data_IF_318321525203
#
_entry.id   IF_318321525203
#
_cell.length_a   1.000
_cell.length_b   1.000
_cell.length_c   1.000
_cell.angle_alpha   90.00
_cell.angle_beta   90.00
_cell.angle_gamma   90.00
#
_symmetry.space_group_name_H-M   'P 1'
#
loop_
_entity.id
_entity.type
_entity.pdbx_description
1 polymer ?
#
# COMPACT_ATOMS: atom_id res chain seq x y z
N UNK A 1 -54.90 12.56 27.91
CA UNK A 1 -54.65 12.44 26.13
C UNK A 1 -53.89 13.44 26.12
N UNK A 2 -52.55 13.89 26.27
CA UNK A 2 -51.53 14.50 25.11
C UNK A 2 -49.96 13.86 24.28
N UNK A 3 -50.76 14.34 23.69
CA UNK A 3 -50.05 13.89 22.54
C UNK A 3 -48.59 13.72 22.25
N UNK A 4 -47.65 12.73 22.04
CA UNK A 4 -46.24 12.38 21.53
C UNK A 4 -45.98 13.68 20.19
N UNK A 5 -45.23 14.77 20.51
CA UNK A 5 -44.40 15.68 19.71
C UNK A 5 -43.25 15.49 19.96
N UNK A 6 -42.25 13.74 20.06
CA UNK A 6 -41.06 13.76 19.87
C UNK A 6 -40.80 13.61 18.39
N UNK A 7 -39.39 15.19 18.47
CA UNK A 7 -39.55 15.60 16.56
C UNK A 7 -39.04 14.15 16.12
N UNK A 8 -39.38 13.68 14.43
CA UNK A 8 -39.12 12.88 13.47
C UNK A 8 -37.08 12.87 13.83
N UNK A 9 -36.33 14.06 13.68
CA UNK A 9 -35.18 14.13 13.80
C UNK A 9 -34.29 13.92 14.91
N UNK A 10 -35.59 13.74 16.30
CA UNK A 10 -35.30 12.80 17.78
C UNK A 10 -34.99 11.38 17.68
N UNK A 11 -35.72 10.73 16.64
CA UNK A 11 -35.82 9.15 16.20
C UNK A 11 -34.84 9.20 15.18
N UNK A 12 -34.50 10.04 14.31
CA UNK A 12 -33.15 9.84 13.35
C UNK A 12 -32.22 9.44 14.16
N UNK A 13 -31.89 10.64 14.87
CA UNK A 13 -30.58 10.58 15.58
C UNK A 13 -30.00 9.73 16.86
N UNK A 14 -31.40 9.02 17.04
CA UNK A 14 -30.54 8.14 17.82
C UNK A 14 -30.84 6.85 17.25
N UNK A 15 -31.53 6.61 16.19
CA UNK A 15 -31.58 5.52 15.23
C UNK A 15 -30.36 4.86 14.33
N UNK A 16 -29.27 6.37 14.47
CA UNK A 16 -27.81 6.62 13.31
C UNK A 16 -26.92 6.65 14.18
N UNK A 17 -26.83 6.08 15.63
CA UNK A 17 -26.24 6.08 16.60
C UNK A 17 -24.62 7.37 16.61
N UNK A 18 -24.82 8.24 16.23
CA UNK A 18 -24.21 9.44 16.26
C UNK A 18 -23.34 10.10 16.94
N UNK A 19 -22.20 9.35 17.33
CA UNK A 19 -20.96 9.67 18.71
C UNK A 19 -20.08 10.91 17.98
N UNK A 20 -19.47 11.57 19.41
CA UNK A 20 -18.75 11.96 19.09
C UNK A 20 -17.15 11.41 18.00
N UNK A 21 -17.27 10.49 18.21
CA UNK A 21 -16.32 10.05 17.37
C UNK A 21 -17.12 9.49 15.74
N UNK A 22 -18.33 9.36 15.74
CA UNK A 22 -18.54 9.55 14.27
C UNK A 22 -18.10 11.02 13.24
N UNK A 23 -18.67 11.85 14.37
CA UNK A 23 -17.97 13.40 13.86
C UNK A 23 -16.32 13.43 13.83
N UNK A 24 -15.51 12.94 14.30
CA UNK A 24 -13.79 12.84 14.57
C UNK A 24 -13.89 11.88 13.16
N UNK A 25 -14.57 10.82 13.11
CA UNK A 25 -14.54 9.86 11.56
C UNK A 25 -14.16 10.82 10.36
N UNK A 26 -15.65 11.57 10.39
CA UNK A 26 -16.09 11.99 9.27
C UNK A 26 -15.48 13.35 9.01
N UNK A 27 -14.72 14.06 10.05
CA UNK A 27 -13.90 15.22 10.14
C UNK A 27 -12.57 15.17 9.05
N UNK A 28 -12.02 13.40 9.95
CA UNK A 28 -10.52 13.34 9.61
C UNK A 28 -10.63 12.52 8.17
N UNK A 29 -11.68 12.04 7.86
CA UNK A 29 -12.29 11.48 6.11
C UNK A 29 -11.88 12.93 5.11
N UNK A 30 -12.50 13.77 5.68
CA UNK A 30 -13.01 15.18 4.59
C UNK A 30 -11.46 15.65 5.03
N UNK A 31 -10.56 15.75 6.05
CA UNK A 31 -9.59 16.14 5.76
C UNK A 31 -8.68 15.43 5.09
N UNK A 32 -8.58 14.24 5.18
CA UNK A 32 -7.60 13.16 4.33
C UNK A 32 -7.95 13.65 2.81
N UNK A 33 -9.80 13.94 2.63
CA UNK A 33 -9.57 14.29 1.09
C UNK A 33 -9.16 15.38 0.66
N UNK A 34 -9.28 16.41 1.39
CA UNK A 34 -8.59 17.76 1.44
C UNK A 34 -7.13 17.45 1.39
N UNK A 35 -6.55 16.41 1.83
CA UNK A 35 -5.02 15.97 1.96
C UNK A 35 -4.95 15.91 0.32
N UNK A 36 -5.27 14.91 0.12
CA UNK A 36 -5.33 13.83 -1.41
C UNK A 36 -5.61 15.21 -2.42
N UNK A 37 -5.91 15.61 -2.57
CA UNK A 37 -6.79 16.39 -3.27
C UNK A 37 -5.34 18.13 -3.31
N UNK A 38 -4.75 18.15 -2.45
CA UNK A 38 -3.73 19.15 -2.18
C UNK A 38 -2.86 18.26 -2.55
N UNK A 39 -2.47 17.28 -2.13
CA UNK A 39 -1.17 17.12 -2.70
C UNK A 39 -0.97 16.00 -4.04
N UNK A 40 -2.22 15.55 -5.10
CA UNK A 40 -2.24 15.14 -6.10
C UNK A 40 -2.49 16.10 -6.71
N UNK A 41 -2.96 17.42 -6.47
CA UNK A 41 -2.99 18.79 -7.54
C UNK A 41 -2.31 18.42 -8.57
N UNK A 42 -0.87 18.41 -8.42
CA UNK A 42 -0.07 18.82 -9.63
C UNK A 42 -0.64 17.39 -10.66
N UNK A 43 -0.84 16.36 -10.24
CA UNK A 43 -1.00 15.20 -10.96
C UNK A 43 -2.09 15.35 -11.92
N UNK A 44 -3.13 16.14 -10.97
CA UNK A 44 -4.66 16.33 -11.40
C UNK A 44 -4.72 17.53 -12.83
N UNK A 45 -3.53 18.42 -12.49
CA UNK A 45 -3.56 19.33 -13.27
C UNK A 45 -3.14 19.23 -14.63
N UNK A 46 -1.88 17.72 -14.16
CA UNK A 46 -1.26 17.29 -15.86
C UNK A 46 -2.60 16.38 -16.57
N UNK A 47 -2.77 15.33 -15.93
CA UNK A 47 -4.17 14.56 -16.34
C UNK A 47 -4.99 15.58 -16.93
N UNK A 48 -5.34 16.45 -16.36
CA UNK A 48 -6.46 17.22 -16.92
C UNK A 48 -6.16 17.91 -18.25
N UNK A 49 -4.46 18.27 -18.51
CA UNK A 49 -3.63 19.44 -19.72
C UNK A 49 -4.07 18.21 -21.08
N UNK A 50 -4.12 17.11 -20.60
CA UNK A 50 -4.38 15.88 -21.68
C UNK A 50 -5.80 16.21 -22.27
N UNK A 51 -6.18 16.49 -21.54
CA UNK A 51 -8.40 16.31 -22.07
C UNK A 51 -8.43 17.21 -23.12
N UNK A 52 -8.38 16.48 -24.16
CA UNK A 52 -9.06 17.13 -25.87
C UNK A 52 -11.28 17.31 -25.21
N UNK A 53 -11.18 18.49 -25.19
CA UNK A 53 -12.60 18.65 -24.72
C UNK A 53 -13.57 18.98 -25.69
N UNK A 54 -12.94 18.70 -26.89
CA UNK A 54 -13.87 18.39 -28.44
C UNK A 54 -14.18 16.90 -28.81
N UNK A 55 -13.41 16.09 -28.25
CA UNK A 55 -13.72 14.63 -28.03
C UNK A 55 -14.57 14.41 -26.93
N UNK A 56 -15.36 12.68 -27.36
CA UNK A 56 -15.81 12.74 -25.91
C UNK A 56 -14.98 12.16 -24.85
N UNK A 57 -15.34 12.08 -23.72
CA UNK A 57 -14.80 12.26 -22.27
C UNK A 57 -14.20 10.60 -22.03
N UNK A 58 -15.67 9.60 -22.57
CA UNK A 58 -15.42 8.82 -22.15
C UNK A 58 -13.65 7.44 -22.25
N UNK A 59 -13.16 7.60 -23.40
CA UNK A 59 -12.10 7.15 -23.88
C UNK A 59 -11.02 7.73 -23.40
N UNK A 60 -10.99 9.10 -22.56
CA UNK A 60 -10.08 9.71 -22.93
C UNK A 60 -9.92 9.08 -21.27
N UNK A 61 -10.79 8.94 -20.22
CA UNK A 61 -10.56 8.48 -19.00
C UNK A 61 -9.49 7.47 -18.51
N UNK A 62 -8.91 7.70 -17.68
CA UNK A 62 -7.59 6.16 -16.77
C UNK A 62 -8.58 5.52 -16.36
N UNK A 63 -8.81 4.59 -16.97
CA UNK A 63 -9.74 3.56 -16.72
C UNK A 63 -8.88 2.63 -15.41
N UNK A 64 -7.93 2.19 -15.25
CA UNK A 64 -6.69 2.18 -14.99
C UNK A 64 -6.53 2.82 -13.11
N UNK A 65 -6.24 3.84 -13.49
CA UNK A 65 -6.67 4.46 -11.99
C UNK A 65 -7.74 4.48 -11.44
N UNK A 66 -8.52 5.07 -12.37
CA UNK A 66 -10.11 4.97 -11.52
C UNK A 66 -10.67 3.31 -11.32
N UNK A 67 -10.34 2.10 -11.67
CA UNK A 67 -9.67 0.93 -11.36
C UNK A 67 -9.45 1.16 -9.60
N UNK A 68 -7.96 1.05 -9.72
CA UNK A 68 -7.26 0.85 -8.59
C UNK A 68 -7.45 1.65 -7.84
N UNK A 69 -7.99 3.06 -7.73
CA UNK A 69 -8.84 3.92 -7.09
C UNK A 69 -9.65 2.96 -6.07
N UNK A 70 -10.60 2.77 -6.66
CA UNK A 70 -11.86 2.28 -6.59
C UNK A 70 -11.44 1.01 -5.95
N UNK A 71 -11.03 -0.51 -6.08
CA UNK A 71 -10.86 -1.27 -5.44
C UNK A 71 -9.76 -1.02 -4.49
N UNK A 72 -8.67 0.19 -3.78
CA UNK A 72 -8.14 0.05 -2.83
C UNK A 72 -9.32 0.66 -1.73
N UNK A 73 -10.26 1.80 -2.31
CA UNK A 73 -11.21 2.46 -1.47
C UNK A 73 -11.98 1.12 -0.76
N UNK A 74 -12.64 0.44 -1.77
CA UNK A 74 -13.10 -1.02 -1.73
C UNK A 74 -12.55 -1.44 -0.97
N UNK A 75 -11.79 -1.87 -0.48
CA UNK A 75 -10.22 -2.40 0.13
C UNK A 75 -10.14 -2.02 1.69
N UNK A 76 -10.00 -0.94 1.77
CA UNK A 76 -9.61 0.16 2.55
C UNK A 76 -10.92 0.12 4.17
N UNK A 77 -11.77 0.32 3.53
CA UNK A 77 -13.51 0.31 4.05
C UNK A 77 -13.52 -1.03 4.30
N UNK A 78 -13.43 -2.40 4.00
CA UNK A 78 -13.82 -3.78 4.84
C UNK A 78 -13.04 -3.83 5.85
N UNK A 79 -13.64 -3.76 6.60
CA UNK A 79 -13.23 -4.44 7.80
C UNK A 79 -12.57 -3.02 8.71
N UNK A 80 -12.55 -2.10 8.43
CA UNK A 80 -11.90 -0.75 9.42
C UNK A 80 -11.61 -1.28 11.21
N UNK A 81 -10.61 -1.32 11.64
CA UNK A 81 -10.37 -0.76 12.61
C UNK A 81 -9.13 0.15 12.93
N UNK A 82 -9.55 1.07 13.33
CA UNK A 82 -9.18 2.66 13.59
C UNK A 82 -7.20 2.20 14.70
N UNK A 83 -7.52 0.93 15.55
CA UNK A 83 -6.58 1.08 16.54
C UNK A 83 -5.16 0.16 15.72
N UNK A 84 -5.79 -0.45 15.16
CA UNK A 84 -4.95 -1.31 14.25
C UNK A 84 -4.42 -1.16 13.17
N UNK A 85 -5.54 -0.20 11.99
CA UNK A 85 -5.19 0.86 11.02
C UNK A 85 -4.42 1.89 10.72
N UNK A 86 -4.15 2.53 12.33
CA UNK A 86 -3.38 3.68 12.38
C UNK A 86 -2.06 3.24 12.47
N UNK A 87 -1.52 2.10 13.13
CA UNK A 87 -0.24 1.50 13.00
C UNK A 87 -0.01 1.28 11.49
N UNK A 88 -0.58 -0.03 10.92
CA UNK A 88 -0.32 0.49 9.60
C UNK A 88 -0.23 1.41 8.39
N UNK A 89 -1.28 2.31 8.78
CA UNK A 89 -0.73 3.75 8.11
C UNK A 89 0.93 4.30 8.37
N UNK A 90 0.92 4.24 9.82
CA UNK A 90 2.20 4.88 10.32
C UNK A 90 3.53 4.13 9.70
N UNK A 91 3.09 2.38 9.50
CA UNK A 91 4.49 1.68 8.89
C UNK A 91 4.19 2.09 7.33
N UNK A 92 2.82 2.34 6.92
CA UNK A 92 3.25 2.49 5.64
C UNK A 92 3.57 3.24 5.17
N UNK A 93 3.81 4.95 5.78
CA UNK A 93 3.85 6.38 5.33
C UNK A 93 5.62 6.00 5.63
N UNK A 94 6.10 5.88 6.53
CA UNK A 94 7.72 5.51 7.43
C UNK A 94 8.14 4.74 6.33
N UNK A 95 7.72 3.62 5.96
CA UNK A 95 8.13 2.67 5.05
C UNK A 95 8.53 3.02 3.57
N UNK A 96 7.33 3.68 3.24
CA UNK A 96 6.94 4.40 1.93
C UNK A 96 8.12 5.54 1.35
N UNK A 97 8.03 6.55 2.35
CA UNK A 97 9.68 7.23 2.50
C UNK A 97 10.65 6.77 2.49
N UNK A 98 11.00 5.94 3.19
CA UNK A 98 12.43 5.08 2.53
C UNK A 98 12.38 4.42 1.60
N UNK A 99 11.69 3.63 1.33
CA UNK A 99 11.83 2.75 -0.32
C UNK A 99 11.69 4.05 -1.25
N UNK A 100 10.45 5.29 -1.26
CA UNK A 100 11.14 6.24 -2.03
C UNK A 100 12.11 6.68 -2.39
N UNK A 101 12.72 7.43 -0.78
CA UNK A 101 14.26 7.58 -0.54
C UNK A 101 15.31 7.07 -1.66
N UNK A 102 15.37 5.65 -0.95
CA UNK A 102 16.13 4.78 -1.49
C UNK A 102 16.36 4.60 -3.28
N UNK A 103 15.36 4.65 -3.90
CA UNK A 103 15.18 4.01 -5.27
C UNK A 103 15.30 5.42 -6.01
N UNK A 104 14.37 6.54 -5.65
CA UNK A 104 15.48 8.18 -6.46
C UNK A 104 16.91 8.57 -5.97
N UNK A 105 16.89 8.13 -4.83
CA UNK A 105 18.53 9.24 -4.50
C UNK A 105 19.51 8.28 -5.02
N UNK A 106 19.44 6.25 -5.81
CA UNK A 106 20.05 6.09 -5.87
C UNK A 106 19.72 5.95 -7.37
N UNK A 107 19.08 6.86 -8.19
CA UNK A 107 18.35 6.47 -9.56
C UNK A 107 17.97 5.27 -10.15
N UNK A 108 17.71 4.06 -9.13
CA UNK A 108 16.94 2.90 -9.66
C UNK A 108 15.65 3.39 -9.97
N UNK A 109 15.05 4.34 -9.89
CA UNK A 109 13.83 4.86 -10.87
C UNK A 109 13.12 6.46 -10.57
N UNK A 110 12.95 7.28 -11.76
CA UNK A 110 13.12 8.71 -11.62
C UNK A 110 11.57 8.89 -11.91
N UNK A 111 10.81 9.96 -11.45
CA UNK A 111 9.59 10.71 -11.43
C UNK A 111 9.57 11.58 -12.45
N UNK A 112 8.72 12.31 -12.77
CA UNK A 112 8.48 12.99 -13.79
C UNK A 112 8.49 14.18 -13.38
N UNK A 113 8.10 14.64 -11.99
CA UNK A 113 8.86 15.45 -11.45
C UNK A 113 9.95 16.01 -10.68
N UNK A 114 10.83 14.53 -10.92
CA UNK A 114 12.57 14.88 -10.63
C UNK A 114 12.70 14.69 -9.30
N UNK A 115 11.64 14.81 -8.26
CA UNK A 115 11.61 15.01 -6.68
C UNK A 115 12.26 13.62 -6.20
N UNK A 116 13.48 13.71 -4.82
CA UNK A 116 13.89 13.31 -4.52
C UNK A 116 14.15 12.91 -2.92
N UNK A 117 13.34 12.07 -2.54
CA UNK A 117 11.69 11.45 -2.59
C UNK A 117 10.51 12.37 -3.19
N UNK A 118 10.16 12.01 -3.87
CA UNK A 118 8.60 12.59 -3.97
C UNK A 118 7.73 12.75 -2.99
N UNK A 119 7.82 14.37 -2.84
CA UNK A 119 6.78 13.62 -1.35
C UNK A 119 4.86 13.67 -1.89
N UNK A 120 4.86 13.88 -3.52
CA UNK A 120 2.93 13.87 -3.16
C UNK A 120 2.82 12.53 -3.74
N UNK A 121 3.51 11.28 -3.91
CA UNK A 121 3.25 9.73 -3.91
C UNK A 121 3.24 9.48 -2.51
N UNK A 122 4.13 10.02 -1.61
CA UNK A 122 4.24 9.30 -0.01
C UNK A 122 2.73 9.00 0.33
N UNK A 123 1.80 9.28 0.36
CA UNK A 123 0.30 9.44 0.85
C UNK A 123 -0.28 8.07 0.19
N UNK A 124 0.21 7.47 -0.56
CA UNK A 124 -0.67 6.62 -1.81
C UNK A 124 0.15 4.87 -0.55
N UNK A 125 1.51 5.07 -0.19
CA UNK A 125 1.95 3.87 0.37
C UNK A 125 0.89 3.39 1.87
N UNK A 126 0.63 4.41 2.47
CA UNK A 126 -0.53 3.88 3.56
C UNK A 126 -1.90 3.45 2.67
N UNK A 127 -2.47 3.99 2.25
CA UNK A 127 -3.49 3.24 1.32
C UNK A 127 -3.31 2.18 0.54
N UNK A 128 -2.00 1.56 0.15
CA UNK A 128 -1.65 0.59 -0.42
C UNK A 128 -1.13 -0.38 0.84
N UNK A 129 -1.03 0.19 1.46
CA UNK A 129 -0.48 -0.65 3.02
C UNK A 129 -1.76 -1.49 3.21
N UNK A 130 -2.90 -0.50 3.67
CA UNK A 130 -4.21 -0.55 4.17
C UNK A 130 -4.72 -1.89 3.13
N UNK A 131 -4.58 -1.55 1.87
CA UNK A 131 -5.08 -2.73 1.09
C UNK A 131 -4.68 -3.65 0.80
N UNK A 132 -3.56 -4.22 1.12
CA UNK A 132 -2.54 -5.16 1.46
C UNK A 132 -2.97 -5.91 2.59
N UNK A 133 -2.92 -5.35 3.62
CA UNK A 133 -3.50 -6.11 4.78
C UNK A 133 -5.04 -6.85 4.61
N UNK A 134 -5.94 -6.32 3.72
CA UNK A 134 -6.94 -6.43 4.01
C UNK A 134 -7.25 -7.98 2.81
N UNK A 135 -6.57 -7.46 1.65
CA UNK A 135 -6.08 -8.73 0.65
C UNK A 135 -5.30 -9.96 1.31
N UNK A 136 -4.64 -9.77 2.00
CA UNK A 136 -3.95 -10.46 3.28
C UNK A 136 -4.77 -11.30 4.09
N UNK A 137 -5.54 -10.87 4.66
CA UNK A 137 -6.80 -11.34 5.32
C UNK A 137 -8.23 -11.94 4.48
N UNK A 138 -8.13 -11.69 3.35
CA UNK A 138 -9.22 -12.26 2.25
C UNK A 138 -8.14 -13.55 1.88
N UNK A 139 -7.15 -13.73 1.78
CA UNK A 139 -6.19 -14.78 1.02
C UNK A 139 -6.10 -15.49 1.88
N UNK A 140 -5.61 -15.08 3.15
CA UNK A 140 -5.69 -16.01 5.12
C UNK A 140 -7.34 -16.95 5.29
N UNK A 141 -8.03 -16.25 4.87
CA UNK A 141 -9.77 -17.08 4.84
C UNK A 141 -9.98 -17.72 4.08
N UNK A 142 -9.30 -17.35 3.00
CA UNK A 142 -9.59 -18.28 1.47
C UNK A 142 -8.79 -19.73 1.88
N UNK A 143 -7.43 -19.41 2.14
CA UNK A 143 -6.40 -20.61 2.43
C UNK A 143 -6.85 -21.17 3.43
N UNK A 144 -7.70 -20.85 4.85
CA UNK A 144 -8.20 -21.97 5.62
C UNK A 144 -8.31 -23.28 5.69
N UNK A 145 -9.24 -23.14 4.21
CA UNK A 145 -9.83 -24.28 3.65
C UNK A 145 -8.99 -25.78 4.01
N UNK A 146 -7.56 -25.17 4.03
CA UNK A 146 -6.39 -26.10 3.33
C UNK A 146 -5.72 -26.26 4.79
N UNK A 147 -5.33 -27.49 5.08
CA UNK A 147 -5.08 -27.90 6.41
C UNK A 147 -3.64 -28.24 6.50
N UNK A 148 -3.27 -27.44 8.02
CA UNK A 148 -1.55 -27.07 8.19
C UNK A 148 -0.62 -28.05 7.70
N UNK A 149 -0.88 -29.62 7.98
CA UNK A 149 -0.41 -30.50 7.56
C UNK A 149 0.01 -30.88 5.76
N UNK A 150 -0.82 -30.20 5.14
CA UNK A 150 -0.62 -30.50 3.46
C UNK A 150 0.29 -28.69 3.05
N UNK A 151 0.28 -27.70 4.17
CA UNK A 151 0.63 -26.50 4.08
C UNK A 151 1.99 -26.23 2.87
N UNK A 152 1.72 -25.75 1.70
CA UNK A 152 3.18 -25.63 0.88
C UNK A 152 3.83 -24.39 1.18
N UNK A 153 3.66 -23.53 1.75
CA UNK A 153 3.96 -22.51 2.58
C UNK A 153 5.15 -22.80 2.97
N UNK A 154 5.92 -23.22 3.65
CA UNK A 154 7.08 -23.49 3.75
C UNK A 154 8.21 -23.37 2.45
N UNK A 155 7.86 -24.39 1.58
CA UNK A 155 8.56 -24.70 -0.01
C UNK A 155 8.27 -23.43 -0.86
N UNK A 156 6.87 -22.82 -0.82
CA UNK A 156 6.78 -21.72 -1.58
C UNK A 156 7.63 -20.81 -0.64
N UNK A 157 7.86 -20.09 0.17
CA UNK A 157 8.61 -19.23 1.00
C UNK A 157 9.78 -19.16 0.19
N UNK A 158 10.48 -20.65 0.73
CA UNK A 158 11.69 -20.60 0.14
C UNK A 158 12.06 -20.77 -1.40
N UNK A 159 11.28 -21.17 -2.29
CA UNK A 159 11.28 -20.48 -3.72
C UNK A 159 11.63 -18.98 -4.04
N UNK A 160 9.95 -18.27 -3.10
CA UNK A 160 9.82 -16.90 -3.67
C UNK A 160 10.71 -16.07 -3.08
N UNK A 161 11.48 -16.19 -1.90
CA UNK A 161 11.80 -15.30 -0.86
C UNK A 161 13.51 -15.30 -1.82
N UNK A 162 13.92 -16.35 -1.36
CA UNK A 162 15.91 -16.62 -2.62
C UNK A 162 15.68 -15.84 -3.76
N UNK A 163 14.68 -16.48 -4.30
CA UNK A 163 14.46 -15.84 -6.04
C UNK A 163 14.16 -14.82 -6.37
N UNK A 164 13.54 -14.01 -5.09
CA UNK A 164 13.41 -12.66 -5.14
C UNK A 164 14.70 -12.10 -4.97
N UNK A 165 15.63 -12.41 -3.64
CA UNK A 165 16.96 -12.01 -3.43
C UNK A 165 17.49 -11.90 -4.36
N UNK A 166 17.79 -13.25 -5.51
CA UNK A 166 18.73 -13.34 -6.51
C UNK A 166 18.22 -12.25 -7.45
N UNK A 167 16.73 -11.54 -7.82
CA UNK A 167 16.34 -10.54 -8.81
C UNK A 167 17.00 -9.25 -8.34
N UNK A 168 16.97 -9.19 -6.98
CA UNK A 168 17.12 -7.47 -6.24
C UNK A 168 18.49 -7.59 -6.22
N UNK A 169 19.56 -8.73 -6.37
CA UNK A 169 20.56 -8.39 -6.33
C UNK A 169 21.05 -8.05 -8.21
N UNK A 170 20.56 -8.45 -9.01
CA UNK A 170 20.86 -8.06 -10.41
C UNK A 170 20.18 -6.22 -10.73
N UNK A 171 18.85 -6.55 -10.19
CA UNK A 171 18.43 -4.84 -10.10
C UNK A 171 19.05 -3.59 -9.50
N UNK A 172 19.94 -4.40 -8.16
CA UNK A 172 20.64 -3.00 -8.18
C UNK A 172 21.66 -2.98 -8.13
N UNK A 173 22.17 -3.86 -8.75
CA UNK A 173 23.80 -4.15 -9.18
C UNK A 173 24.47 -2.64 -9.79
N UNK A 174 23.47 -2.03 -10.48
CA UNK A 174 24.62 -1.21 -10.85
C UNK A 174 24.42 0.44 -9.42
N UNK A 175 24.16 -0.09 -8.57
CA UNK A 175 23.86 1.27 -7.29
C UNK A 175 24.64 0.24 -5.89
N UNK A 176 25.12 -0.67 -6.02
CA UNK A 176 25.89 -1.53 -5.12
C UNK A 176 26.63 -1.35 -4.39
N UNK A 177 27.30 0.31 -4.69
CA UNK A 177 28.12 1.31 -3.52
C UNK A 177 27.03 2.30 -2.88
N UNK A 178 25.92 2.14 -2.86
CA UNK A 178 25.40 3.18 -2.26
C UNK A 178 24.81 2.56 -1.24
N UNK A 179 24.44 3.57 0.29
CA UNK A 179 24.36 3.34 1.40
C UNK A 179 23.07 2.89 1.46
N UNK A 180 22.36 2.99 0.74
CA UNK A 180 20.78 2.93 0.64
C UNK A 180 20.08 1.50 0.05
N UNK A 181 21.74 1.24 -0.94
CA UNK A 181 21.33 0.10 -1.55
C UNK A 181 21.78 -1.31 -0.69
N UNK A 182 22.90 -1.02 -0.06
CA UNK A 182 23.51 -2.11 1.09
C UNK A 182 22.70 -1.85 1.97
N UNK A 183 21.67 -1.07 2.69
CA UNK A 183 20.65 -1.47 3.49
C UNK A 183 19.93 -2.21 3.03
N UNK A 184 18.90 -1.57 2.20
CA UNK A 184 17.79 -2.76 1.37
C UNK A 184 18.23 -3.97 0.80
N UNK A 185 19.79 -4.62 0.45
CA UNK A 185 20.03 -5.82 0.47
C UNK A 185 20.15 -6.42 2.03
N UNK A 186 20.34 -6.10 2.76
CA UNK A 186 20.48 -6.21 4.36
C UNK A 186 19.39 -6.32 4.65
N UNK A 187 18.34 -5.69 4.92
CA UNK A 187 17.26 -5.57 5.54
C UNK A 187 16.41 -6.68 4.83
N UNK A 188 16.77 -6.83 3.47
CA UNK A 188 15.82 -8.16 2.54
C UNK A 188 16.32 -9.33 2.80
N UNK A 189 17.94 -9.58 3.20
CA UNK A 189 18.66 -11.08 3.53
C UNK A 189 17.90 -11.09 5.10
N UNK A 190 18.23 -10.78 6.02
CA UNK A 190 17.07 -10.48 7.30
C UNK A 190 16.01 -11.08 7.57
N UNK A 191 15.64 -10.23 6.45
CA UNK A 191 13.99 -10.73 6.35
C UNK A 191 13.46 -11.97 5.77
N UNK A 192 14.36 -12.79 5.11
CA UNK A 192 14.43 -13.93 4.22
C UNK A 192 14.68 -14.49 5.45
N UNK A 193 15.97 -14.51 5.96
CA UNK A 193 16.91 -15.54 6.75
C UNK A 193 16.31 -15.74 7.98
N UNK A 194 15.12 -15.24 8.49
CA UNK A 194 14.65 -15.53 10.24
C UNK A 194 13.08 -15.13 9.58
N UNK A 195 12.44 -16.59 8.88
CA UNK A 195 11.11 -16.32 9.11
C UNK A 195 10.12 -16.37 10.31
N UNK A 196 9.05 -15.73 10.76
CA UNK A 196 8.63 -15.76 11.58
C UNK A 196 6.75 -17.16 11.23
N UNK A 197 6.22 -16.77 10.39
CA UNK A 197 5.19 -17.75 9.91
C UNK A 197 5.38 -17.21 8.35
N UNK A 198 5.73 -18.92 7.85
CA UNK A 198 6.26 -18.90 6.44
C UNK A 198 4.34 -18.34 5.43
N UNK A 199 3.68 -19.15 5.74
CA UNK A 199 2.50 -18.93 5.19
C UNK A 199 2.02 -17.20 5.01
N UNK A 200 1.79 -16.74 6.08
CA UNK A 200 1.62 -15.55 6.48
C UNK A 200 2.23 -14.81 5.60
N UNK A 201 3.46 -14.81 5.50
CA UNK A 201 4.86 -13.85 4.68
C UNK A 201 4.31 -14.55 2.82
N UNK A 202 4.33 -15.53 2.69
CA UNK A 202 3.66 -15.89 1.27
C UNK A 202 2.39 -15.23 0.80
N UNK A 203 1.33 -15.45 1.60
CA UNK A 203 0.50 -15.07 1.25
C UNK A 203 0.46 -13.11 1.36
N UNK A 204 1.11 -12.16 2.27
CA UNK A 204 1.49 -11.45 2.64
C UNK A 204 2.20 -10.62 0.95
N UNK A 205 3.42 -11.49 0.75
CA UNK A 205 3.79 -11.09 -0.72
C UNK A 205 3.51 -11.69 -1.90
N UNK A 206 2.15 -12.12 -1.95
CA UNK A 206 1.27 -12.41 -3.02
C UNK A 206 0.40 -11.20 -3.25
N UNK A 207 -0.28 -10.67 -1.62
CA UNK A 207 -0.96 -10.01 -1.91
C UNK A 207 -0.33 -8.47 -2.57
N UNK A 208 0.43 -8.53 -1.68
CA UNK A 208 1.89 -6.98 -1.89
C UNK A 208 2.34 -6.83 -3.65
N UNK A 209 2.50 -8.27 -4.02
CA UNK A 209 2.41 -8.64 -5.62
C UNK A 209 1.52 -8.42 -6.15
N UNK A 210 0.28 -8.51 -6.33
CA UNK A 210 -0.85 -8.91 -6.74
C UNK A 210 -1.45 -7.44 -7.10
N UNK A 211 -1.60 -6.30 -5.74
CA UNK A 211 -1.84 -5.53 -5.83
C UNK A 211 -0.83 -4.39 -6.68
N UNK A 212 0.84 -4.36 -6.37
CA UNK A 212 2.04 -3.77 -6.67
C UNK A 212 2.42 -3.93 -8.81
N UNK A 213 1.40 -5.57 -9.20
CA UNK A 213 1.19 -5.23 -10.91
C UNK A 213 -0.04 -4.29 -10.95
N UNK A 214 -1.26 -3.67 -10.58
CA UNK A 214 -1.46 -2.68 -11.23
C UNK A 214 -0.70 -1.71 -10.74
N UNK A 215 -0.49 -1.48 -10.49
CA UNK A 215 0.38 0.37 -9.55
C UNK A 215 1.18 0.31 -10.44
N UNK A 216 2.16 -0.57 -10.64
CA UNK A 216 3.37 -0.84 -11.52
C UNK A 216 2.66 -0.57 -12.59
N UNK A 217 1.95 -1.04 -13.45
CA UNK A 217 1.00 -1.09 -14.58
C UNK A 217 0.57 0.47 -14.78
N UNK A 218 -0.09 0.99 -14.11
CA UNK A 218 -0.41 2.01 -14.10
C UNK A 218 0.76 3.47 -14.01
N UNK A 219 1.50 3.36 -13.32
CA UNK A 219 2.63 4.30 -13.26
C UNK A 219 3.51 4.44 -14.05
N UNK A 220 3.67 3.59 -14.61
CA UNK A 220 5.05 3.06 -16.05
C UNK A 220 4.44 2.86 -17.06
N UNK A 221 3.18 2.91 -17.06
CA UNK A 221 2.58 3.25 -19.07
C UNK A 221 2.19 4.89 -18.55
N UNK A 222 2.03 5.43 -17.97
CA UNK A 222 1.64 6.87 -17.83
C UNK A 222 2.77 7.41 -17.28
N UNK A 223 4.13 6.95 -17.52
CA UNK A 223 5.14 8.02 -17.53
C UNK A 223 5.26 8.62 -15.81
N UNK A 224 4.13 8.43 -14.75
CA UNK A 224 4.03 8.78 -13.54
C UNK A 224 5.62 8.60 -13.35
N UNK A 225 6.49 7.40 -12.96
CA UNK A 225 7.32 6.77 -13.06
C UNK A 225 8.08 6.15 -14.06
N UNK A 226 9.95 5.96 -14.37
CA UNK A 226 9.93 5.07 -15.25
C UNK A 226 11.58 4.83 -14.41
N UNK A 227 11.45 3.48 -14.43
CA UNK A 227 12.99 3.08 -14.03
C UNK A 227 14.02 2.59 -14.66
N UNK A 228 15.02 2.65 -14.15
CA UNK A 228 15.86 2.36 -15.31
C UNK A 228 16.19 1.30 -16.44
N UNK A 229 15.74 0.29 -16.14
CA UNK A 229 15.05 -0.84 -16.62
C UNK A 229 14.49 -0.78 -18.09
N UNK A 230 13.58 0.45 -17.76
CA UNK A 230 12.81 0.62 -19.21
C UNK A 230 11.81 -0.30 -19.48
N UNK A 231 11.32 -1.15 -18.16
CA UNK A 231 10.23 -1.96 -18.61
C UNK A 231 8.90 -1.62 -18.10
N UNK A 232 7.62 -2.37 -18.52
CA UNK A 232 6.50 -1.78 -18.26
C UNK A 232 5.57 -3.19 -18.04
N UNK A 233 4.86 -3.68 -16.90
CA UNK A 233 5.57 -2.69 -15.42
C UNK A 233 6.77 -3.68 -15.39
N UNK A 234 8.07 -3.49 -14.63
CA UNK A 234 8.98 -4.14 -14.50
C UNK A 234 8.72 -5.85 -13.03
N UNK A 235 9.03 -6.40 -13.67
CA UNK A 235 8.92 -7.77 -12.83
C UNK A 235 9.31 -7.20 -11.71
N UNK A 236 10.81 -7.18 -11.24
CA UNK A 236 11.36 -6.76 -9.93
C UNK A 236 10.36 -5.77 -9.47
N UNK A 237 9.95 -4.48 -9.84
CA UNK A 237 9.35 -3.38 -9.49
C UNK A 237 7.51 -4.46 -8.28
N UNK A 238 7.20 -4.67 -9.02
CA UNK A 238 6.14 -5.99 -8.89
C UNK A 238 6.19 -6.40 -8.11
N UNK A 239 7.25 -7.31 -7.68
CA UNK A 239 7.56 -8.07 -6.66
C UNK A 239 7.96 -7.60 -5.37
N UNK A 240 8.83 -6.59 -6.25
CA UNK A 240 9.05 -5.54 -4.59
C UNK A 240 8.27 -4.78 -3.91
N UNK A 241 6.85 -4.80 -4.23
CA UNK A 241 5.31 -4.31 -3.47
C UNK A 241 5.24 -5.60 -2.51
N UNK A 242 5.47 -6.60 -2.76
CA UNK A 242 5.46 -8.40 -2.19
C UNK A 242 6.10 -8.41 -0.96
N UNK A 243 7.46 -7.76 -1.52
CA UNK A 243 8.27 -7.72 -0.06
C UNK A 243 8.66 -6.93 0.84
N UNK A 244 8.04 -5.21 0.16
CA UNK A 244 7.66 -3.95 0.60
C UNK A 244 6.58 -4.79 1.99
N UNK A 245 5.62 -5.39 1.50
CA UNK A 245 4.65 -6.03 2.11
C UNK A 245 4.71 -6.73 3.52
N UNK A 246 5.51 -7.28 3.07
CA UNK A 246 6.47 -8.08 4.17
C UNK A 246 7.14 -7.68 4.83
N UNK A 247 7.86 -6.53 4.78
CA UNK A 247 8.73 -5.68 5.46
C UNK A 247 7.62 -4.90 6.73
N UNK A 248 7.01 -4.03 6.04
CA UNK A 248 5.64 -3.51 6.37
C UNK A 248 5.02 -4.49 7.82
N UNK A 249 5.08 -5.58 7.54
CA UNK A 249 4.18 -6.39 8.17
C UNK A 249 4.72 -7.10 9.72
N UNK A 250 6.17 -7.44 9.20
CA UNK A 250 7.09 -7.36 9.87
C UNK A 250 7.62 -6.11 11.25
N UNK A 251 7.44 -5.05 10.43
CA UNK A 251 7.90 -4.01 11.22
C UNK A 251 6.46 -3.89 12.30
N UNK A 252 5.22 -3.86 11.55
CA UNK A 252 4.16 -3.79 12.50
C UNK A 252 4.50 -4.92 13.82
N UNK A 253 4.93 -6.00 13.52
CA UNK A 253 4.88 -7.13 14.63
C UNK A 253 5.79 -6.90 15.64
N UNK A 254 7.41 -6.28 14.99
CA UNK A 254 8.06 -5.98 16.00
C UNK A 254 7.69 -4.28 17.31
N UNK A 255 7.11 -3.55 16.42
CA UNK A 255 6.46 -2.37 17.65
C UNK A 255 5.18 -2.97 18.66
N UNK A 256 4.62 -3.37 18.05
CA UNK A 256 3.54 -4.30 19.18
C UNK A 256 3.81 -5.36 19.88
N UNK A 257 4.84 -6.17 19.46
CA UNK A 257 5.94 -6.62 20.63
C UNK A 257 6.39 -5.69 21.56
N UNK A 258 7.30 -4.84 21.39
CA UNK A 258 8.02 -3.92 21.69
C UNK A 258 7.19 -3.32 22.86
N UNK A 259 6.15 -2.53 22.61
CA UNK A 259 4.84 -1.76 22.88
C UNK A 259 4.32 -2.79 23.99
N UNK A 260 4.33 -3.77 23.70
CA UNK A 260 3.70 -4.80 24.87
C UNK A 260 5.03 -5.13 26.43
N UNK A 261 6.21 -5.03 25.71
CA UNK A 261 7.34 -5.42 26.78
C UNK A 261 7.62 -4.16 27.65
N UNK A 262 7.12 -2.81 27.16
CA UNK A 262 6.94 -1.44 28.03
C UNK A 262 5.98 -1.03 28.74
N UNK A 263 5.05 -2.04 28.28
CA UNK A 263 3.56 -1.48 29.29
C UNK A 263 3.89 -2.70 30.55
N UNK A 264 4.45 -3.97 30.37
CA UNK A 264 4.54 -4.98 31.20
C UNK A 264 5.77 -4.63 32.19
#
# INVERSE_FOLDING_TARGET
MNRNRTTLRRRLTATLGWTKSSYVLMSSFAAILLVIIVVWWPLAKDALSYIDWSRPLWPQMDWLLLFDFAVMSLLIMAGADLKADTLIIFVGLVGGLVIESWGTQTNLWVYYTSERPPLWIIPAWPIASLSIDRLTRLLQRLARRVPARRSTAPLLYWLIFPTFYALLLAFVWPTRGKSLTLMALLLCALLTLTPTDHRLAVLTFAAGAGLGYFLELWGTTRLCWTYYTHQTPPLFAVLAHGMAAVAFWRTWLLIKQLGNRLLT
#
